data_IF_171006084220
#
_entry.id   IF_171006084220
#
_cell.length_a   1.000
_cell.length_b   1.000
_cell.length_c   1.000
_cell.angle_alpha   90.00
_cell.angle_beta   90.00
_cell.angle_gamma   90.00
#
_symmetry.space_group_name_H-M   'P 1'
#
loop_
_entity.id
_entity.type
_entity.pdbx_description
1 polymer ?
#
# COMPACT_ATOMS: atom_id res chain seq x y z
N UNK A 1 26.24 12.99 3.44
CA UNK A 1 25.41 13.38 2.29
C UNK A 1 24.06 12.07 2.37
N UNK A 2 23.36 12.48 2.66
CA UNK A 2 21.93 11.81 2.95
C UNK A 2 21.60 11.74 1.16
N UNK A 3 21.43 10.79 0.79
CA UNK A 3 20.67 10.36 -0.64
C UNK A 3 19.65 10.48 -0.54
N UNK A 4 18.59 11.58 -0.68
CA UNK A 4 16.99 11.42 -0.66
C UNK A 4 16.77 10.81 -2.09
N UNK A 5 15.38 10.09 -2.11
CA UNK A 5 15.16 9.89 -3.82
C UNK A 5 14.76 10.77 -3.55
N UNK A 6 14.48 10.65 -5.33
CA UNK A 6 14.18 11.80 -6.30
C UNK A 6 12.75 11.32 -7.04
N UNK A 7 11.67 12.37 -7.31
CA UNK A 7 10.96 12.18 -8.07
C UNK A 7 11.46 12.13 -9.63
N UNK A 8 10.52 11.91 -10.45
CA UNK A 8 10.34 11.91 -12.10
C UNK A 8 10.63 13.38 -12.65
N UNK A 9 10.19 14.75 -11.53
CA UNK A 9 10.95 15.48 -11.70
C UNK A 9 12.02 15.98 -11.34
N UNK A 10 13.39 15.37 -10.26
CA UNK A 10 14.55 15.63 -10.32
C UNK A 10 14.50 16.07 -9.07
N UNK A 11 13.15 16.46 -8.18
CA UNK A 11 13.28 16.89 -6.85
C UNK A 11 12.93 16.00 -5.85
N UNK A 12 14.27 16.40 -4.47
CA UNK A 12 14.05 15.87 -3.60
C UNK A 12 12.82 15.74 -2.75
N UNK A 13 13.02 14.08 -2.62
CA UNK A 13 11.44 13.99 -1.96
C UNK A 13 11.57 13.33 -0.36
N UNK A 14 11.06 13.57 0.86
CA UNK A 14 10.79 13.05 1.92
C UNK A 14 10.45 11.35 1.53
N UNK A 15 11.94 10.64 2.26
CA UNK A 15 11.64 8.74 1.90
C UNK A 15 10.62 8.46 3.40
N UNK A 16 10.43 8.94 4.47
CA UNK A 16 9.56 8.85 5.50
C UNK A 16 8.29 8.90 5.51
N UNK A 17 7.30 8.80 4.64
CA UNK A 17 5.87 8.78 4.26
C UNK A 17 6.65 6.83 3.70
N UNK A 18 6.95 7.06 2.72
CA UNK A 18 6.90 5.64 1.57
C UNK A 18 7.63 4.85 2.70
N UNK A 19 8.80 4.95 3.31
CA UNK A 19 9.33 3.65 3.98
C UNK A 19 8.01 3.29 5.59
N UNK A 20 7.55 4.18 5.76
CA UNK A 20 6.58 3.57 6.71
C UNK A 20 5.04 3.15 6.03
N UNK A 21 4.73 3.77 5.07
CA UNK A 21 3.90 3.14 4.40
C UNK A 21 4.07 1.32 3.78
N UNK A 22 5.29 1.22 2.96
CA UNK A 22 5.73 -0.10 2.79
C UNK A 22 6.21 -0.63 4.27
N UNK A 23 6.47 -0.51 5.08
CA UNK A 23 6.86 -1.40 6.71
C UNK A 23 5.14 -1.94 6.92
N UNK A 24 4.50 -0.56 6.87
CA UNK A 24 2.99 -0.96 7.46
C UNK A 24 2.71 -1.61 6.24
N UNK A 25 2.63 -2.25 4.96
CA UNK A 25 2.04 -2.72 4.12
C UNK A 25 3.03 -4.34 3.70
N UNK A 26 4.05 -4.07 4.54
CA UNK A 26 5.08 -5.63 4.70
C UNK A 26 4.14 -6.14 5.67
N UNK A 27 3.94 -5.30 7.24
CA UNK A 27 3.54 -5.72 8.43
C UNK A 27 2.30 -6.22 7.98
N UNK A 28 1.47 -5.47 7.50
CA UNK A 28 0.06 -6.66 7.83
C UNK A 28 -0.13 -7.48 6.31
N UNK A 29 0.73 -7.27 5.30
CA UNK A 29 0.06 -8.92 4.14
C UNK A 29 0.64 -9.93 4.95
N UNK A 30 2.21 -9.68 5.41
CA UNK A 30 2.57 -10.95 5.97
C UNK A 30 1.94 -11.68 7.72
N UNK A 31 1.56 -10.75 8.11
CA UNK A 31 0.78 -10.98 9.77
C UNK A 31 -0.37 -11.51 8.85
N UNK A 32 -1.03 -11.01 8.33
CA UNK A 32 -2.84 -11.14 7.65
C UNK A 32 -2.54 -12.33 6.75
N UNK A 33 -2.05 -12.31 5.59
CA UNK A 33 -1.98 -13.02 4.85
C UNK A 33 -2.02 -14.67 4.66
N UNK A 34 -0.86 -15.50 5.08
CA UNK A 34 -0.89 -16.76 5.81
C UNK A 34 -1.75 -17.29 6.76
N UNK A 35 -2.04 -16.56 7.95
CA UNK A 35 -3.20 -16.72 8.91
C UNK A 35 -4.71 -17.02 7.84
N UNK A 36 -4.97 -16.47 7.36
CA UNK A 36 -5.89 -16.45 6.55
C UNK A 36 -6.14 -17.48 5.30
N UNK A 37 -5.01 -17.23 4.47
CA UNK A 37 -4.44 -18.12 3.52
C UNK A 37 -4.65 -20.00 3.99
N UNK A 38 -4.24 -19.91 4.96
CA UNK A 38 -3.73 -21.38 5.90
C UNK A 38 -5.62 -21.76 6.19
N UNK A 39 -6.19 -20.39 7.08
CA UNK A 39 -8.12 -20.64 7.17
C UNK A 39 -8.90 -21.52 5.99
N UNK A 40 -8.43 -20.49 4.94
CA UNK A 40 -8.54 -20.89 3.07
C UNK A 40 -8.81 -22.45 3.07
N UNK A 41 -7.65 -22.89 3.42
CA UNK A 41 -7.14 -24.47 3.37
C UNK A 41 -5.90 -24.68 1.88
N UNK A 42 -5.51 -23.16 1.39
CA UNK A 42 -4.26 -23.29 0.60
C UNK A 42 -2.95 -24.08 1.56
N UNK A 43 -1.77 -24.25 0.90
CA UNK A 43 -0.90 -24.92 1.45
C UNK A 43 0.13 -23.11 1.79
N UNK A 44 0.63 -23.27 2.85
CA UNK A 44 1.86 -22.05 2.51
C UNK A 44 2.74 -21.46 2.14
N UNK A 45 2.97 -22.22 1.16
CA UNK A 45 4.11 -21.37 0.00
C UNK A 45 2.74 -20.37 -0.99
N UNK A 46 1.76 -21.31 -1.00
CA UNK A 46 0.59 -20.27 -1.82
C UNK A 46 0.06 -19.04 -0.69
N UNK A 47 -0.19 -18.96 0.21
CA UNK A 47 -0.01 -18.03 1.39
C UNK A 47 0.74 -17.03 1.35
N UNK A 48 2.01 -17.58 1.50
CA UNK A 48 3.57 -16.62 1.53
C UNK A 48 3.73 -15.90 0.16
N UNK A 49 3.42 -16.50 -0.63
CA UNK A 49 2.94 -16.01 -2.27
C UNK A 49 2.08 -15.01 -2.62
N UNK A 50 1.35 -15.56 -2.55
CA UNK A 50 -0.45 -14.28 -2.08
C UNK A 50 0.68 -13.07 -1.49
N UNK A 51 0.38 -13.17 -0.54
CA UNK A 51 1.00 -12.25 0.39
C UNK A 51 1.90 -10.98 0.40
N UNK A 52 3.38 -11.45 -0.64
CA UNK A 52 4.32 -11.28 -1.26
C UNK A 52 4.03 -10.40 -2.77
N UNK A 53 3.01 -10.85 -3.55
CA UNK A 53 2.20 -10.07 -4.64
C UNK A 53 1.36 -9.05 -4.14
N UNK A 54 0.73 -9.56 -2.82
CA UNK A 54 -0.28 -8.49 -2.31
C UNK A 54 0.74 -7.21 -1.87
N UNK A 55 1.77 -7.40 -0.94
CA UNK A 55 3.26 -6.33 -0.52
C UNK A 55 3.64 -5.79 -2.07
N UNK A 56 3.86 -6.23 -2.63
CA UNK A 56 4.28 -5.75 -3.96
C UNK A 56 3.16 -4.62 -4.30
N UNK A 57 2.52 -5.01 -4.66
CA UNK A 57 1.21 -4.21 -5.13
C UNK A 57 1.34 -3.08 -4.57
N UNK A 58 0.89 -3.01 -3.25
CA UNK A 58 1.05 -1.93 -2.25
C UNK A 58 2.09 -1.39 -2.04
N UNK A 59 3.62 -1.66 -1.92
CA UNK A 59 4.64 -0.79 -2.19
C UNK A 59 4.61 -0.02 -3.56
N UNK A 60 4.37 -0.57 -4.77
CA UNK A 60 4.42 -0.03 -6.12
C UNK A 60 3.36 1.04 -6.02
N UNK A 61 2.16 0.79 -5.26
CA UNK A 61 1.35 1.99 -5.63
C UNK A 61 1.77 2.76 -4.67
N UNK A 62 2.11 2.94 -3.01
CA UNK A 62 2.95 3.60 -2.19
C UNK A 62 4.50 4.67 -3.24
N UNK A 63 5.06 3.31 -3.61
CA UNK A 63 6.20 4.43 -4.42
C UNK A 63 5.75 5.58 -5.84
N UNK A 64 4.63 4.84 -6.49
CA UNK A 64 3.46 5.89 -7.26
C UNK A 64 3.28 6.70 -7.18
N UNK A 65 2.72 7.18 -5.62
CA UNK A 65 1.91 7.90 -5.00
C UNK A 65 2.84 9.17 -4.29
N UNK A 66 3.71 8.47 -3.61
CA UNK A 66 4.59 9.23 -2.63
C UNK A 66 6.26 9.84 -3.46
N UNK A 67 6.58 8.89 -4.16
CA UNK A 67 7.79 9.55 -4.27
C UNK A 67 7.91 9.23 -6.43
N UNK A 68 6.97 8.91 -7.30
CA UNK A 68 7.04 9.13 -8.35
C UNK A 68 6.06 10.42 -9.01
N UNK A 69 4.84 10.75 -8.10
CA UNK A 69 4.16 11.40 -8.29
C UNK A 69 4.14 12.81 -6.91
N UNK A 70 4.79 12.99 -6.35
CA UNK A 70 5.03 13.46 -5.01
C UNK A 70 4.75 14.97 -5.68
N UNK A 71 4.19 15.73 -5.15
CA UNK A 71 4.17 17.21 -5.75
C UNK A 71 5.37 17.88 -5.12
N UNK A 72 5.81 18.84 -5.81
CA UNK A 72 6.64 19.56 -5.90
C UNK A 72 6.18 20.63 -4.28
N UNK A 73 7.83 20.71 -4.21
CA UNK A 73 7.42 21.72 -2.02
C UNK A 73 6.46 22.84 -2.22
N UNK A 74 6.48 23.31 -3.04
CA UNK A 74 6.40 24.68 -3.61
C UNK A 74 4.92 24.10 -3.69
N UNK A 75 4.26 23.59 -4.31
CA UNK A 75 2.92 23.40 -4.57
C UNK A 75 1.92 23.78 -3.19
N UNK A 76 1.42 24.52 -3.84
CA UNK A 76 0.46 25.63 -3.01
C UNK A 76 -1.02 24.01 -2.67
N UNK A 77 -1.95 24.58 -1.65
CA UNK A 77 -3.04 23.64 -1.35
C UNK A 77 -3.66 23.31 -2.80
N UNK A 78 -3.26 21.46 -2.54
CA UNK A 78 -3.90 20.85 -3.52
C UNK A 78 -5.34 20.88 -2.97
N UNK A 79 -6.15 20.72 -4.68
CA UNK A 79 -7.35 20.75 -5.08
C UNK A 79 -8.14 19.75 -4.07
N UNK A 80 -9.21 20.00 -3.75
CA UNK A 80 -10.08 19.05 -2.19
C UNK A 80 -10.68 18.03 -3.02
N UNK A 81 -11.27 18.32 -4.11
CA UNK A 81 -12.24 17.41 -4.84
C UNK A 81 -11.70 15.78 -5.21
N UNK A 82 -10.72 15.72 -5.66
CA UNK A 82 -10.03 14.46 -5.95
C UNK A 82 -10.04 13.19 -5.12
N UNK A 83 -9.32 13.92 -3.68
CA UNK A 83 -8.98 13.40 -2.62
C UNK A 83 -10.22 12.13 -1.70
N UNK A 84 -11.00 12.65 -1.37
CA UNK A 84 -12.56 12.19 -0.95
C UNK A 84 -13.24 11.07 -2.09
N UNK A 85 -13.01 11.25 -3.33
CA UNK A 85 -13.22 9.86 -4.07
C UNK A 85 -12.12 8.73 -4.11
N UNK A 86 -11.11 9.07 -3.99
CA UNK A 86 -10.14 8.09 -4.10
C UNK A 86 -10.00 7.13 -2.41
N UNK A 87 -10.64 8.49 -1.44
CA UNK A 87 -10.38 7.44 -0.02
C UNK A 87 -11.34 6.83 -0.22
N UNK A 88 -12.92 6.99 -0.30
CA UNK A 88 -13.77 6.10 -1.15
C UNK A 88 -13.86 4.78 -1.42
N UNK A 89 -13.27 5.27 -2.74
CA UNK A 89 -12.89 3.89 -3.37
C UNK A 89 -11.71 3.19 -2.84
N UNK A 90 -10.53 3.21 -2.14
CA UNK A 90 -9.74 2.99 -1.42
C UNK A 90 -10.35 2.26 0.09
N UNK A 91 -11.41 2.84 0.92
CA UNK A 91 -11.83 2.66 1.76
C UNK A 91 -13.20 1.19 1.65
N UNK A 92 -13.52 1.28 0.53
CA UNK A 92 -14.49 0.08 -0.24
C UNK A 92 -13.72 -1.03 -0.79
N UNK A 93 -12.68 -0.81 -1.58
CA UNK A 93 -11.46 -2.16 -1.47
C UNK A 93 -10.86 -2.82 -0.69
N UNK A 94 -10.86 -1.79 0.73
CA UNK A 94 -10.08 -2.50 1.93
C UNK A 94 -11.73 -3.06 2.65
N UNK A 95 -12.95 -2.85 2.29
CA UNK A 95 -14.07 -3.53 3.12
C UNK A 95 -14.76 -4.61 2.40
N UNK A 96 -14.39 -4.82 0.84
CA UNK A 96 -14.27 -5.85 0.08
C UNK A 96 -13.05 -7.29 0.56
N UNK A 97 -12.17 -6.85 1.01
CA UNK A 97 -11.00 -7.55 1.55
C UNK A 97 -10.78 -7.96 2.86
N UNK A 98 -11.63 -7.18 3.66
CA UNK A 98 -12.05 -7.46 5.16
C UNK A 98 -12.91 -8.67 4.87
N UNK A 99 -14.02 -8.70 3.84
CA UNK A 99 -15.21 -9.40 4.53
C UNK A 99 -14.91 -10.53 3.61
N UNK A 100 -13.92 -10.35 2.41
CA UNK A 100 -13.51 -12.02 1.57
C UNK A 100 -12.27 -12.64 2.91
N UNK A 101 -11.85 -11.75 3.55
CA UNK A 101 -10.78 -12.16 4.66
C UNK A 101 -11.82 -13.47 6.25
N UNK A 102 -12.99 -12.61 6.29
CA UNK A 102 -14.18 -13.00 6.90
C UNK A 102 -14.75 -14.07 6.89
N UNK A 103 -14.73 -14.86 5.13
CA UNK A 103 -15.74 -15.72 4.91
C UNK A 103 -15.27 -17.25 5.25
N UNK A 104 -14.40 -17.20 5.63
CA UNK A 104 -13.30 -18.97 6.17
C UNK A 104 -14.00 -19.26 7.93
N UNK A 105 -14.61 -18.11 8.26
CA UNK A 105 -14.98 -17.99 9.80
C UNK A 105 -16.47 -17.88 9.69
N UNK A 106 -17.42 -18.05 8.48
CA UNK A 106 -19.14 -18.08 8.65
C UNK A 106 -18.56 -19.47 8.58
#
# INVERSE_FOLDING_TARGET
>A
MARFPRNRRDEPVDPVPFLVSVGLAFMLAFSIGPIYGLAYGFPLSTSLSASTVAFAGLAAVAYAQLVRSAPAVDAGPLPVGPRFERLLYAALGFAVVLTALTVPLL
#
